data_IF_535855496106
#
_entry.id   IF_535855496106
#
_cell.length_a   1.000
_cell.length_b   1.000
_cell.length_c   1.000
_cell.angle_alpha   90.00
_cell.angle_beta   90.00
_cell.angle_gamma   90.00
#
_symmetry.space_group_name_H-M   'P 1'
#
loop_
_entity.id
_entity.type
_entity.pdbx_description
1 polymer ?
#
# COMPACT_ATOMS: atom_id res chain seq x y z
N UNK A 1 -16.47 -60.78 -8.15
CA UNK A 1 -16.79 -60.41 -9.32
C UNK A 1 -17.27 -58.55 -8.65
N UNK A 2 -16.19 -57.68 -8.67
CA UNK A 2 -16.69 -56.20 -8.86
C UNK A 2 -18.28 -55.29 -8.03
N UNK A 3 -17.41 -54.37 -7.26
CA UNK A 3 -16.58 -53.39 -7.85
C UNK A 3 -16.95 -52.04 -6.58
N UNK A 4 -16.08 -52.08 -5.78
CA UNK A 4 -15.77 -50.66 -5.03
C UNK A 4 -15.78 -49.72 -6.25
N UNK A 5 -16.66 -48.47 -5.01
CA UNK A 5 -16.84 -47.05 -5.73
C UNK A 5 -16.49 -46.05 -3.89
N UNK A 6 -15.06 -45.70 -4.33
CA UNK A 6 -15.44 -45.14 -3.48
C UNK A 6 -15.05 -43.23 -3.70
N UNK A 7 -16.27 -42.68 -3.32
CA UNK A 7 -15.98 -41.16 -3.88
C UNK A 7 -15.49 -40.44 -3.01
N UNK A 8 -14.43 -39.85 -3.45
CA UNK A 8 -13.27 -38.68 -2.91
C UNK A 8 -14.49 -37.11 -3.26
N UNK A 9 -14.54 -37.17 -2.22
CA UNK A 9 -15.13 -35.38 -2.25
C UNK A 9 -13.90 -34.51 -1.93
N UNK A 10 -13.64 -33.27 -3.17
CA UNK A 10 -12.83 -32.31 -2.51
C UNK A 10 -13.07 -31.33 -1.68
N UNK A 11 -11.94 -31.53 -0.32
CA UNK A 11 -12.00 -30.50 0.72
C UNK A 11 -11.56 -29.26 -0.44
N UNK A 12 -12.84 -28.51 -0.20
CA UNK A 12 -12.27 -26.91 -0.66
C UNK A 12 -11.90 -26.20 0.95
N UNK A 13 -10.45 -25.80 0.78
CA UNK A 13 -10.05 -25.32 1.71
C UNK A 13 -10.43 -23.28 1.20
N UNK A 14 -10.80 -23.25 1.90
CA UNK A 14 -11.24 -21.59 1.30
C UNK A 14 -10.19 -21.19 2.58
N UNK A 15 -9.30 -20.25 1.75
CA UNK A 15 -8.33 -19.53 2.24
C UNK A 15 -9.39 -17.96 2.43
N UNK A 16 -9.50 -17.97 3.68
CA UNK A 16 -10.25 -16.54 4.62
C UNK A 16 -9.62 -15.35 4.15
N UNK A 17 -9.79 -14.58 2.99
CA UNK A 17 -9.13 -13.35 2.76
C UNK A 17 -9.53 -12.20 3.90
N UNK A 18 -8.99 -11.78 4.68
CA UNK A 18 -9.72 -10.75 5.58
C UNK A 18 -10.04 -9.65 4.76
N UNK A 19 -11.41 -10.25 4.61
CA UNK A 19 -12.41 -8.89 4.20
C UNK A 19 -12.15 -8.06 5.20
N UNK A 20 -12.06 -6.97 4.99
CA UNK A 20 -11.96 -5.54 5.92
C UNK A 20 -13.99 -5.74 6.33
N UNK A 21 -14.21 -5.75 7.33
CA UNK A 21 -15.45 -5.88 7.71
C UNK A 21 -15.94 -4.37 7.99
N UNK A 22 -16.75 -3.79 6.33
CA UNK A 22 -17.38 -2.59 6.61
C UNK A 22 -18.68 -2.90 7.53
N UNK A 23 -18.77 -2.82 8.79
CA UNK A 23 -19.73 -2.72 9.78
C UNK A 23 -21.20 -2.25 9.03
N UNK A 24 -22.06 -3.12 8.83
CA UNK A 24 -23.35 -2.63 8.19
C UNK A 24 -24.22 -1.58 8.77
N UNK A 25 -24.01 -1.60 10.26
CA UNK A 25 -24.93 -1.25 11.25
C UNK A 25 -24.28 0.25 11.75
N UNK A 26 -23.72 0.95 10.95
CA UNK A 26 -23.14 2.09 11.33
C UNK A 26 -23.44 3.43 10.36
N UNK A 27 -24.42 3.51 9.84
CA UNK A 27 -24.62 4.23 8.69
C UNK A 27 -24.26 5.85 9.33
N UNK A 28 -23.48 5.64 10.40
CA UNK A 28 -22.87 7.42 10.89
C UNK A 28 -21.16 7.66 10.56
N UNK A 29 -20.76 6.64 9.91
CA UNK A 29 -19.34 7.13 9.13
C UNK A 29 -19.65 7.18 8.20
N UNK A 30 -20.39 8.55 7.34
CA UNK A 30 -20.09 9.03 5.86
C UNK A 30 -18.66 8.64 5.26
N UNK A 31 -18.54 7.74 4.36
CA UNK A 31 -17.80 7.30 3.56
C UNK A 31 -16.78 8.64 3.52
N UNK A 32 -15.60 9.00 3.84
CA UNK A 32 -14.75 10.52 2.78
C UNK A 32 -14.54 10.10 2.02
N UNK A 33 -15.00 11.27 0.64
CA UNK A 33 -14.99 10.68 -0.86
C UNK A 33 -13.79 9.56 -0.61
N UNK A 34 -13.65 8.73 -1.97
CA UNK A 34 -12.63 7.97 -2.15
C UNK A 34 -11.44 8.61 -2.67
N UNK A 35 -11.36 9.83 -3.44
CA UNK A 35 -10.25 11.25 -2.82
C UNK A 35 -9.77 11.65 -1.89
N UNK A 36 -10.45 11.89 -0.97
CA UNK A 36 -9.98 12.31 0.35
C UNK A 36 -9.19 11.50 0.95
N UNK A 37 -9.96 10.33 1.27
CA UNK A 37 -8.79 8.70 1.94
C UNK A 37 -7.42 8.84 0.77
N UNK A 38 -7.81 9.07 -0.04
CA UNK A 38 -6.61 8.26 -0.80
C UNK A 38 -5.41 9.78 -0.37
N UNK A 39 -6.01 10.81 -0.48
CA UNK A 39 -4.96 12.10 0.00
C UNK A 39 -4.19 11.56 1.22
N UNK A 40 -5.60 11.08 2.50
CA UNK A 40 -4.94 10.92 3.41
C UNK A 40 -3.60 9.82 3.42
N UNK A 41 -3.77 8.82 2.89
CA UNK A 41 -3.23 7.54 2.95
C UNK A 41 -2.14 7.67 2.35
N UNK A 42 -2.40 8.90 0.97
CA UNK A 42 -0.70 9.27 0.40
C UNK A 42 0.57 9.96 1.68
N UNK A 43 -0.62 10.77 2.63
CA UNK A 43 0.55 11.64 3.48
C UNK A 43 1.10 10.28 4.64
N UNK A 44 0.07 9.73 5.28
CA UNK A 44 0.80 8.02 6.14
C UNK A 44 1.57 7.84 5.21
N UNK A 45 2.04 6.97 3.86
CA UNK A 45 2.82 6.42 3.86
C UNK A 45 3.71 7.84 3.52
N UNK A 46 3.90 8.79 2.94
CA UNK A 46 5.04 9.48 3.23
C UNK A 46 5.91 9.95 4.39
N UNK A 47 4.21 9.87 5.36
CA UNK A 47 5.45 10.36 6.97
C UNK A 47 5.99 9.16 7.43
N UNK A 48 5.45 8.14 7.08
CA UNK A 48 6.41 6.80 7.68
C UNK A 48 7.71 6.37 6.93
N UNK A 49 7.57 7.04 5.82
CA UNK A 49 8.91 6.58 4.76
C UNK A 49 9.62 7.68 4.97
N UNK A 50 9.51 8.76 5.49
CA UNK A 50 10.39 10.05 6.31
C UNK A 50 11.08 10.04 7.76
N UNK A 51 10.14 9.27 8.38
CA UNK A 51 10.45 8.69 9.80
C UNK A 51 11.53 7.66 9.82
N UNK A 52 11.17 6.41 8.78
CA UNK A 52 12.11 5.21 8.25
C UNK A 52 13.11 5.44 7.87
N UNK A 53 13.29 6.94 6.86
CA UNK A 53 14.46 7.41 6.43
C UNK A 53 15.17 8.54 7.60
N UNK A 54 14.65 8.77 8.56
CA UNK A 54 15.49 9.48 9.38
C UNK A 54 16.03 8.65 10.72
N UNK A 55 15.25 7.25 10.43
CA UNK A 55 15.69 6.48 11.71
C UNK A 55 16.79 5.63 11.30
N UNK A 56 16.77 5.22 10.18
CA UNK A 56 18.22 4.41 9.32
C UNK A 56 19.21 5.50 9.22
N UNK A 57 19.30 6.74 8.92
CA UNK A 57 20.73 8.16 9.55
C UNK A 57 20.99 7.48 10.63
N UNK A 58 20.44 7.24 11.05
CA UNK A 58 21.36 7.05 13.21
C UNK A 58 22.14 5.56 12.87
N UNK A 59 23.08 5.79 13.94
CA UNK A 59 23.98 4.51 13.99
C UNK A 59 23.58 3.43 14.73
N UNK A 60 23.09 4.21 15.32
CA UNK A 60 22.01 2.92 16.61
C UNK A 60 20.57 3.16 16.37
N UNK A 61 19.82 2.93 14.43
CA UNK A 61 18.78 2.74 14.42
C UNK A 61 17.85 1.90 15.08
N UNK A 62 16.69 1.93 15.95
CA UNK A 62 16.06 0.96 16.22
C UNK A 62 15.21 0.24 15.10
N UNK A 63 16.10 -0.80 14.83
CA UNK A 63 15.50 -1.73 13.81
C UNK A 63 14.07 -2.38 13.64
N UNK A 64 13.53 -3.00 14.93
CA UNK A 64 12.88 -3.11 15.20
C UNK A 64 11.20 -2.00 15.04
N UNK A 65 11.14 -0.63 15.09
CA UNK A 65 10.74 0.20 14.82
C UNK A 65 10.70 0.64 13.42
N UNK A 66 12.18 0.17 12.42
CA UNK A 66 12.57 0.08 11.33
C UNK A 66 10.97 -1.05 10.82
N UNK A 67 10.82 -2.01 11.61
CA UNK A 67 9.87 -3.24 10.84
C UNK A 67 8.51 -2.64 10.73
N UNK A 68 7.97 -1.98 11.82
CA UNK A 68 6.89 -1.05 11.89
C UNK A 68 6.91 -0.17 11.57
N UNK A 69 7.52 0.97 10.65
CA UNK A 69 7.35 1.93 9.56
C UNK A 69 7.04 1.06 8.22
N UNK A 70 7.83 -0.15 8.18
CA UNK A 70 7.50 -0.24 6.79
C UNK A 70 6.15 -0.72 6.66
N UNK A 71 5.81 -1.83 7.79
CA UNK A 71 4.27 -2.39 7.56
C UNK A 71 3.48 -1.23 7.53
N UNK A 72 3.42 0.10 8.19
CA UNK A 72 2.83 1.53 7.77
C UNK A 72 2.78 1.59 6.19
N UNK A 73 3.77 1.64 6.09
CA UNK A 73 4.28 2.59 4.67
C UNK A 73 3.31 1.03 3.84
N UNK A 74 3.23 0.02 4.03
CA UNK A 74 3.02 -1.26 3.15
C UNK A 74 1.59 -1.31 3.26
N UNK A 75 0.63 -1.16 4.41
CA UNK A 75 -1.08 -0.93 5.21
C UNK A 75 -1.30 0.37 4.03
N UNK A 76 -0.36 1.55 4.13
CA UNK A 76 -1.35 2.65 3.48
C UNK A 76 -0.95 2.31 1.78
N UNK A 77 -0.11 1.79 0.97
CA UNK A 77 -0.08 0.88 -0.14
C UNK A 77 -0.93 0.17 -0.45
N UNK A 78 -1.49 -0.21 -0.17
CA UNK A 78 -2.72 -1.39 -0.23
C UNK A 78 -3.68 -1.17 -0.53
N UNK A 79 -3.78 -0.01 0.43
CA UNK A 79 -5.81 0.82 1.19
C UNK A 79 -5.59 1.88 -0.46
N UNK A 80 -4.45 2.74 -0.69
CA UNK A 80 -3.88 3.34 -1.73
C UNK A 80 -4.50 2.67 -3.22
N UNK A 81 -3.64 1.10 -3.30
CA UNK A 81 -4.80 0.22 -4.52
C UNK A 81 -5.69 0.04 -4.85
N UNK A 82 -6.63 -0.14 -3.65
CA UNK A 82 -7.82 -0.16 -3.27
C UNK A 82 -8.38 0.88 -3.79
N UNK A 83 -8.19 1.82 -3.24
CA UNK A 83 -8.86 3.22 -3.10
C UNK A 83 -8.87 3.42 -4.78
N UNK A 84 -7.79 3.62 -5.48
CA UNK A 84 -7.36 3.61 -7.16
C UNK A 84 -8.30 2.61 -7.77
N UNK A 85 -8.22 1.51 -7.15
CA UNK A 85 -9.59 0.42 -8.10
C UNK A 85 -11.04 1.41 -7.55
N UNK A 86 -11.35 1.27 -7.00
CA UNK A 86 -12.51 2.34 -6.46
C UNK A 86 -13.22 3.55 -7.38
N UNK A 87 -11.71 4.40 -7.45
CA UNK A 87 -12.18 5.56 -8.05
C UNK A 87 -11.84 5.02 -9.97
N UNK A 88 -11.09 4.69 -10.24
CA UNK A 88 -11.42 3.99 -11.57
C UNK A 88 -12.31 3.84 -12.46
N UNK A 89 -13.24 3.26 -11.71
CA UNK A 89 -15.05 2.74 -12.21
C UNK A 89 -15.12 4.92 -12.50
N UNK A 90 -15.47 5.72 -11.45
CA UNK A 90 -15.70 6.66 -11.55
C UNK A 90 -14.96 7.63 -12.62
N UNK A 91 -13.88 7.31 -12.74
CA UNK A 91 -12.62 8.15 -13.47
C UNK A 91 -12.96 7.85 -14.86
N UNK A 92 -13.89 6.79 -15.42
CA UNK A 92 -14.52 6.57 -17.00
C UNK A 92 -15.50 7.67 -17.31
N UNK A 93 -16.10 8.42 -16.29
CA UNK A 93 -16.94 9.30 -16.62
C UNK A 93 -16.25 10.75 -16.13
N UNK A 94 -14.82 11.47 -15.92
CA UNK A 94 -14.32 12.39 -16.10
C UNK A 94 -13.70 12.69 -17.16
N UNK A 95 -13.75 14.18 -17.42
CA UNK A 95 -13.00 15.07 -18.68
C UNK A 95 -11.56 14.23 -18.32
N UNK A 96 -10.91 14.15 -19.81
CA UNK A 96 -9.58 14.24 -20.56
C UNK A 96 -8.05 14.45 -19.31
N UNK A 97 -8.67 15.77 -18.86
CA UNK A 97 -7.29 16.61 -18.39
C UNK A 97 -7.61 15.71 -16.18
N UNK A 98 -8.82 15.62 -16.19
CA UNK A 98 -8.87 14.37 -14.59
C UNK A 98 -8.56 13.39 -14.97
N UNK A 99 -8.93 12.56 -16.32
CA UNK A 99 -8.95 10.86 -16.11
C UNK A 99 -7.11 11.52 -16.73
N UNK A 100 -6.27 12.20 -17.30
CA UNK A 100 -4.88 11.64 -17.65
C UNK A 100 -4.10 11.82 -15.99
N UNK A 101 -4.78 13.10 -15.01
CA UNK A 101 -4.04 13.09 -14.06
C UNK A 101 -4.38 12.29 -12.98
N UNK A 102 -5.04 11.33 -12.76
CA UNK A 102 -5.64 10.06 -12.64
C UNK A 102 -4.79 9.08 -13.05
N UNK A 103 -4.78 8.90 -14.41
CA UNK A 103 -3.42 7.66 -14.60
C UNK A 103 -2.18 8.12 -14.45
N UNK A 104 -1.77 9.68 -14.14
CA UNK A 104 -0.64 9.57 -13.20
C UNK A 104 -0.17 9.29 -12.07
N UNK A 105 -1.75 9.60 -11.37
CA UNK A 105 -1.48 9.00 -9.97
C UNK A 105 -1.53 7.80 -9.80
N UNK A 106 -1.77 7.00 -10.76
CA UNK A 106 -1.47 5.20 -10.76
C UNK A 106 -0.22 4.98 -11.53
N UNK A 107 0.32 5.49 -12.08
CA UNK A 107 1.98 5.50 -12.18
C UNK A 107 2.61 5.62 -11.24
N UNK A 108 2.18 6.43 -10.47
CA UNK A 108 2.73 7.13 -9.22
C UNK A 108 2.57 5.64 -8.38
N UNK A 109 1.30 5.52 -7.78
CA UNK A 109 1.25 4.53 -7.02
C UNK A 109 1.88 2.85 -7.47
N UNK A 110 2.35 3.02 -8.53
CA UNK A 110 2.31 1.58 -9.06
C UNK A 110 3.79 1.40 -8.88
N UNK A 111 4.80 2.67 -8.65
CA UNK A 111 6.03 2.39 -8.55
C UNK A 111 6.42 2.16 -7.04
N UNK A 112 5.52 2.71 -6.17
CA UNK A 112 5.25 2.48 -4.71
C UNK A 112 5.40 1.00 -4.08
N UNK A 113 4.92 0.15 -5.13
CA UNK A 113 4.95 -1.60 -5.06
C UNK A 113 6.57 -1.22 -4.93
N UNK A 114 6.87 -1.11 -6.20
CA UNK A 114 8.69 -1.28 -5.84
C UNK A 114 9.34 -1.35 -4.24
N UNK A 115 9.01 0.02 -3.57
CA UNK A 115 9.61 -0.14 -2.66
C UNK A 115 9.19 -1.62 -1.94
N UNK A 116 7.64 -1.71 -1.99
CA UNK A 116 7.19 -3.00 -0.66
C UNK A 116 7.54 -4.24 -1.40
N UNK A 117 7.82 -4.47 -2.30
CA UNK A 117 8.53 -5.40 -3.37
C UNK A 117 9.71 -5.85 -2.68
N UNK A 118 10.55 -4.89 -2.68
CA UNK A 118 12.08 -4.97 -2.40
C UNK A 118 12.32 -5.04 -1.24
N UNK A 119 11.68 -4.98 0.13
CA UNK A 119 10.55 -5.29 0.97
C UNK A 119 11.19 -6.16 1.39
N UNK A 120 10.53 -7.59 1.23
CA UNK A 120 9.95 -8.86 1.13
C UNK A 120 11.70 -9.65 1.60
N UNK A 121 12.85 -8.85 1.24
CA UNK A 121 13.92 -9.70 1.17
C UNK A 121 14.68 -9.04 2.22
N UNK A 122 14.30 -7.63 2.49
CA UNK A 122 15.29 -7.13 3.82
C UNK A 122 14.91 -7.54 4.89
N UNK A 123 13.57 -8.19 5.27
CA UNK A 123 12.92 -8.12 6.74
C UNK A 123 13.41 -9.96 7.21
N UNK A 124 13.80 -10.33 5.74
CA UNK A 124 14.42 -11.92 6.25
C UNK A 124 15.96 -12.03 6.75
N UNK A 125 16.86 -11.46 6.50
CA UNK A 125 17.76 -11.78 6.41
C UNK A 125 18.89 -10.34 7.37
N UNK A 126 18.39 -9.57 7.59
CA UNK A 126 18.82 -8.70 8.97
C UNK A 126 19.78 -7.71 8.15
N UNK A 127 19.04 -6.37 8.56
CA UNK A 127 19.98 -5.00 8.00
C UNK A 127 21.56 -4.81 8.28
N UNK A 128 22.03 -5.07 7.08
CA UNK A 128 23.35 -4.87 7.49
C UNK A 128 23.58 -3.28 7.23
N UNK A 129 25.15 -2.82 7.65
CA UNK A 129 25.35 -1.03 7.40
C UNK A 129 25.36 -0.80 5.65
N UNK A 130 25.66 -1.08 4.79
CA UNK A 130 25.48 -1.22 3.88
C UNK A 130 23.91 -1.31 2.95
N UNK A 131 22.77 -2.00 3.73
CA UNK A 131 21.82 -2.34 3.14
C UNK A 131 20.85 -0.83 3.87
N UNK A 132 21.59 -0.73 4.90
CA UNK A 132 20.63 0.14 5.99
C UNK A 132 20.82 1.85 4.94
N UNK A 133 21.73 2.32 4.11
CA UNK A 133 21.61 3.68 3.44
C UNK A 133 20.89 3.40 1.95
N UNK A 134 21.20 2.07 1.58
CA UNK A 134 20.00 1.81 0.03
C UNK A 134 19.00 2.10 0.82
N UNK A 135 18.23 0.91 1.96
CA UNK A 135 16.82 1.44 2.50
C UNK A 135 16.74 2.83 2.71
N UNK A 136 17.37 3.59 3.41
CA UNK A 136 17.14 4.89 3.65
C UNK A 136 17.03 5.96 2.78
N UNK A 137 17.43 5.52 1.62
CA UNK A 137 17.11 6.13 0.09
C UNK A 137 16.56 5.94 -0.21
N UNK A 138 15.56 4.52 -0.54
CA UNK A 138 14.92 3.63 -1.32
C UNK A 138 13.27 4.98 -0.42
N UNK A 139 13.30 4.72 0.87
CA UNK A 139 12.89 5.25 1.92
C UNK A 139 12.20 7.05 1.74
N UNK A 140 13.33 7.89 1.35
CA UNK A 140 13.18 8.99 0.67
C UNK A 140 12.62 8.77 -0.60
N UNK A 141 13.22 7.84 -1.68
CA UNK A 141 12.27 7.94 -2.61
C UNK A 141 10.76 7.71 -2.88
N UNK A 142 9.92 6.86 -1.68
CA UNK A 142 8.93 6.61 -1.23
C UNK A 142 8.33 8.17 -0.73
N UNK A 143 8.87 8.77 -0.19
CA UNK A 143 8.56 9.72 0.73
C UNK A 143 7.92 10.90 -0.52
N UNK A 144 8.96 10.98 -1.46
CA UNK A 144 8.82 12.10 -2.69
C UNK A 144 7.71 11.98 -3.36
N UNK A 145 7.25 10.03 -3.71
CA UNK A 145 6.56 9.61 -4.79
C UNK A 145 5.04 9.84 -4.07
N UNK A 146 4.91 9.29 -3.12
CA UNK A 146 3.43 9.90 -2.05
C UNK A 146 3.43 11.04 -1.94
N UNK A 147 4.08 12.11 -1.50
CA UNK A 147 3.97 13.15 -1.99
C UNK A 147 3.56 13.80 -3.36
N UNK A 148 4.17 13.46 -4.93
CA UNK A 148 3.71 13.56 -5.49
C UNK A 148 1.96 13.20 -6.21
N UNK A 149 1.40 12.21 -5.34
CA UNK A 149 0.43 11.64 -5.47
C UNK A 149 -0.36 12.31 -4.91
N UNK A 150 -0.01 12.25 -3.72
CA UNK A 150 -0.97 13.66 -2.74
C UNK A 150 -1.04 15.05 -3.80
N UNK A 151 0.30 15.77 -4.13
CA UNK A 151 -0.24 17.38 -4.99
C UNK A 151 -1.12 16.40 -6.37
N UNK A 152 -1.03 15.30 -6.92
CA UNK A 152 -1.50 15.09 -8.08
C UNK A 152 -3.16 15.09 -8.10
N UNK A 153 -3.17 14.01 -6.76
CA UNK A 153 -4.81 13.72 -6.04
C UNK A 153 -5.20 15.45 -5.63
N UNK A 154 -4.83 16.22 -6.03
CA UNK A 154 -5.61 17.75 -4.84
C UNK A 154 -6.02 18.11 -6.49
N UNK A 155 -5.36 18.04 -7.64
CA UNK A 155 -5.87 19.03 -8.88
C UNK A 155 -6.83 17.87 -9.26
N UNK A 156 -7.37 16.97 -8.97
CA UNK A 156 -8.27 15.98 -9.11
C UNK A 156 -9.95 16.35 -8.61
#
# INVERSE_FOLDING_TARGET
>A
MLKSVTLIAPLIVAMAVPAFAVDPNNPSAAPKPALDQLREESRLAKKAALDLAAMLKSKNADLSRAAEQISAVEKSHQTIKQLMGQLEAEAAQWDARRQASFEHARKVADVLSIFVDNKKNLAQDGIDHKERETLRMQATGVAQRAELLEKTLSKL
#
